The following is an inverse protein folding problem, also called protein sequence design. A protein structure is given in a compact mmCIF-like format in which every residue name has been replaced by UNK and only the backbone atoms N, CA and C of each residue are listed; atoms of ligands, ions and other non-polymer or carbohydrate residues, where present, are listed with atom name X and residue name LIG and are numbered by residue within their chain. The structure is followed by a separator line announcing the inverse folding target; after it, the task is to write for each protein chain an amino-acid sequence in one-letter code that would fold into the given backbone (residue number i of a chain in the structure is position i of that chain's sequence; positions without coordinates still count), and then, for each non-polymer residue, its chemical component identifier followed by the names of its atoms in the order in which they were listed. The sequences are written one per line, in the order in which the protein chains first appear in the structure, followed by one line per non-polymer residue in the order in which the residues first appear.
data_IF_956098158203
#
_entry.id   IF_956098158203
#
_cell.length_a   1.000
_cell.length_b   1.000
_cell.length_c   1.000
_cell.angle_alpha   90.00
_cell.angle_beta   90.00
_cell.angle_gamma   90.00
#
_symmetry.space_group_name_H-M   'P 1'
#
loop_
_entity.id
_entity.type
_entity.pdbx_description
1 polymer ?
#
# COMPACT_ATOMS: atom_id res chain seq x y z
N UNK A 1 -59.29 -3.62 19.52
CA UNK A 1 -58.53 -2.83 18.82
C UNK A 1 -57.05 -3.17 18.97
N UNK A 2 -56.68 -4.10 18.73
CA UNK A 2 -54.94 -4.39 19.24
C UNK A 2 -53.82 -3.87 17.85
N UNK A 3 -53.62 -2.49 18.40
CA UNK A 3 -52.16 -2.02 18.00
C UNK A 3 -50.66 -2.87 18.31
N UNK A 4 -50.63 -3.28 17.49
CA UNK A 4 -49.38 -4.42 17.35
C UNK A 4 -48.20 -3.24 16.74
N UNK A 5 -47.65 -2.85 18.15
CA UNK A 5 -46.54 -2.02 18.35
C UNK A 5 -45.39 -2.87 17.50
N UNK A 6 -44.98 -3.39 16.26
CA UNK A 6 -44.45 -3.91 15.52
C UNK A 6 -42.73 -2.93 16.05
N UNK A 7 -41.82 -2.42 16.63
CA UNK A 7 -40.60 -2.14 17.07
C UNK A 7 -39.84 -2.63 15.83
N UNK A 8 -39.68 -1.81 15.15
CA UNK A 8 -38.90 -1.79 13.81
C UNK A 8 -36.93 -2.57 14.73
N UNK A 9 -37.39 -3.89 14.57
CA UNK A 9 -35.92 -4.28 14.86
C UNK A 9 -34.99 -4.51 13.82
N UNK A 10 -34.14 -3.30 13.34
CA UNK A 10 -33.67 -3.28 11.84
C UNK A 10 -32.46 -2.08 12.12
N UNK A 11 -31.16 -2.42 12.96
CA UNK A 11 -30.20 -1.50 12.41
C UNK A 11 -29.22 -2.51 13.15
N UNK A 12 -28.18 -3.35 12.66
CA UNK A 12 -26.98 -3.97 12.74
C UNK A 12 -26.70 -4.75 11.64
N UNK A 13 -26.80 -4.88 10.36
CA UNK A 13 -26.11 -5.11 9.48
C UNK A 13 -24.95 -4.51 9.10
N UNK A 14 -23.81 -4.11 9.86
CA UNK A 14 -22.35 -4.06 10.22
C UNK A 14 -21.70 -4.63 8.81
N UNK A 15 -21.53 -4.49 7.47
CA UNK A 15 -20.99 -5.45 6.74
C UNK A 15 -19.85 -5.41 6.95
N UNK A 16 -19.29 -6.68 7.12
CA UNK A 16 -17.84 -7.34 6.91
C UNK A 16 -17.28 -6.68 5.27
N UNK A 17 -17.03 -5.22 4.85
CA UNK A 17 -16.30 -5.07 4.20
C UNK A 17 -14.79 -5.49 4.37
N UNK A 18 -14.24 -6.35 4.13
CA UNK A 18 -12.48 -6.98 4.44
C UNK A 18 -11.99 -5.66 4.29
N UNK A 19 -10.96 -5.53 4.82
CA UNK A 19 -10.15 -3.92 4.91
C UNK A 19 -9.56 -3.71 3.51
N UNK A 20 -9.78 -2.74 2.87
CA UNK A 20 -9.27 -2.00 1.49
C UNK A 20 -7.19 -2.33 2.12
N UNK A 21 -7.19 -3.39 0.69
CA UNK A 21 -5.35 -3.75 1.01
C UNK A 21 -4.72 -2.37 0.11
N UNK A 22 -5.25 -1.80 -0.25
CA UNK A 22 -4.64 -0.54 -0.82
C UNK A 22 -4.69 0.99 0.30
N UNK A 23 -3.72 1.35 0.01
CA UNK A 23 -3.57 2.83 0.94
C UNK A 23 -4.65 3.82 0.35
N UNK A 24 -4.91 4.61 2.08
CA UNK A 24 -5.76 5.73 1.48
C UNK A 24 -5.54 7.00 1.91
N UNK A 25 -5.46 8.13 1.27
CA UNK A 25 -5.03 9.56 2.23
C UNK A 25 -3.40 10.04 1.42
N UNK A 26 -3.03 10.99 2.32
CA UNK A 26 -2.22 11.89 1.86
C UNK A 26 -1.03 10.56 2.27
N UNK A 27 0.04 10.14 1.04
CA UNK A 27 1.42 9.44 1.19
C UNK A 27 2.48 10.32 0.65
N UNK A 28 3.45 10.84 1.42
CA UNK A 28 4.49 11.19 1.46
C UNK A 28 5.95 10.30 1.26
N UNK A 29 6.28 9.70 0.12
CA UNK A 29 7.18 8.80 -0.07
C UNK A 29 8.73 9.44 0.38
N UNK A 30 10.05 8.70 0.76
CA UNK A 30 11.28 8.96 0.23
C UNK A 30 11.46 9.07 -1.05
N UNK A 31 12.48 9.53 -1.60
CA UNK A 31 13.28 9.28 -2.95
C UNK A 31 13.62 7.58 -2.74
N UNK A 32 13.70 7.09 -1.97
CA UNK A 32 14.66 5.69 -1.89
C UNK A 32 13.32 4.81 -2.09
N UNK A 33 11.81 5.02 -1.87
CA UNK A 33 11.03 3.86 -2.10
C UNK A 33 10.57 4.59 -3.50
N UNK A 34 10.65 5.82 -3.82
CA UNK A 34 10.08 6.26 -5.37
C UNK A 34 11.10 5.73 -6.24
N UNK A 35 12.35 5.37 -5.88
CA UNK A 35 13.22 4.93 -6.76
C UNK A 35 13.32 3.27 -6.66
N UNK A 36 12.57 2.67 -5.66
CA UNK A 36 12.51 1.74 -5.59
C UNK A 36 11.45 1.20 -6.28
N UNK A 37 9.88 1.80 -6.10
CA UNK A 37 8.82 1.95 -7.28
C UNK A 37 9.77 1.94 -9.03
N UNK A 38 10.46 2.60 -9.08
CA UNK A 38 11.10 2.58 -10.57
C UNK A 38 11.41 1.23 -10.89
N UNK A 39 12.06 0.57 -9.79
CA UNK A 39 12.57 -0.63 -10.16
C UNK A 39 11.72 -1.85 -10.46
N UNK A 40 10.49 -1.98 -9.99
CA UNK A 40 9.37 -2.66 -9.82
C UNK A 40 8.58 -2.15 -10.47
N UNK A 41 8.93 -1.13 -11.51
CA UNK A 41 7.87 -1.22 -13.07
C UNK A 41 8.89 -1.58 -13.70
N UNK A 42 10.39 -1.41 -13.84
CA UNK A 42 11.31 -2.24 -14.78
C UNK A 42 11.23 -4.31 -14.95
N UNK A 43 10.59 -5.03 -13.65
CA UNK A 43 10.36 -6.29 -13.95
C UNK A 43 9.91 -6.71 -14.70
N UNK A 44 9.88 -7.79 -15.35
CA UNK A 44 9.42 -8.39 -16.69
C UNK A 44 7.68 -8.71 -16.15
N UNK A 45 7.50 -9.03 -14.93
CA UNK A 45 5.98 -9.18 -14.04
C UNK A 45 5.96 -8.74 -12.97
N UNK A 46 5.57 -7.52 -12.47
CA UNK A 46 5.47 -6.91 -11.59
C UNK A 46 4.14 -7.49 -10.94
N UNK A 47 3.81 -7.54 -9.92
CA UNK A 47 2.54 -8.22 -9.19
C UNK A 47 2.12 -7.71 -8.07
N UNK A 48 2.63 -7.12 -7.15
CA UNK A 48 2.18 -6.09 -5.73
C UNK A 48 3.43 -5.71 -5.65
N UNK A 49 3.22 -4.30 -5.48
CA UNK A 49 4.10 -3.17 -4.66
C UNK A 49 3.44 -2.77 -3.05
N UNK A 50 3.79 -2.48 -2.07
CA UNK A 50 4.13 -1.93 -0.78
C UNK A 50 4.50 -0.93 -0.34
N UNK A 51 3.56 0.03 0.83
CA UNK A 51 4.94 0.72 1.35
C UNK A 51 4.27 1.31 2.33
N UNK A 52 5.17 1.35 3.17
CA UNK A 52 5.21 2.16 4.43
C UNK A 52 4.19 3.39 5.19
N UNK A 53 3.20 3.34 5.76
CA UNK A 53 2.46 4.30 6.15
C UNK A 53 3.05 5.48 6.27
N UNK A 54 4.38 5.77 6.66
CA UNK A 54 4.75 6.58 7.01
C UNK A 54 5.88 6.85 5.64
N UNK A 55 5.99 6.41 4.30
CA UNK A 55 6.40 6.66 2.83
C UNK A 55 7.83 6.08 3.09
N UNK A 56 8.61 5.65 4.53
CA UNK A 56 9.84 5.28 4.31
C UNK A 56 10.56 3.71 3.89
N UNK A 57 9.77 2.94 3.97
CA UNK A 57 9.92 1.39 3.97
C UNK A 57 9.19 1.21 2.71
N UNK A 58 9.61 -0.04 1.81
CA UNK A 58 8.86 -0.68 0.78
C UNK A 58 9.34 -2.07 0.52
N UNK A 59 8.31 -2.69 -0.14
CA UNK A 59 9.06 -4.19 -0.50
C UNK A 59 8.02 -4.44 -1.47
N UNK A 60 8.16 -5.37 -2.53
CA UNK A 60 7.69 -6.13 -4.13
C UNK A 60 7.68 -7.29 -3.79
N UNK A 61 6.74 -7.91 -5.11
CA UNK A 61 6.47 -9.19 -5.41
C UNK A 61 6.42 -9.30 -6.87
N UNK A 62 7.37 -9.95 -7.77
CA UNK A 62 7.70 -10.07 -9.18
C UNK A 62 7.55 -11.39 -9.27
N UNK A 63 7.02 -12.21 -10.72
CA UNK A 63 7.26 -13.08 -11.17
C UNK A 63 8.24 -12.99 -12.14
N UNK A 64 9.61 -14.18 -11.55
CA UNK A 64 10.69 -14.53 -12.36
C UNK A 64 10.74 -15.53 -13.50
N UNK A 65 9.10 -15.73 -13.99
CA UNK A 65 8.77 -16.75 -14.58
C UNK A 65 7.21 -16.76 -15.39
N UNK A 66 6.76 -17.30 -15.59
CA UNK A 66 5.54 -17.03 -15.97
C UNK A 66 4.39 -18.10 -15.20
N UNK A 67 5.04 -18.82 -14.35
CA UNK A 67 3.84 -19.38 -12.97
C UNK A 67 3.81 -18.28 -11.91
N UNK A 68 3.36 -17.92 -11.25
CA UNK A 68 2.95 -16.97 -10.07
C UNK A 68 1.78 -17.84 -9.21
N UNK A 69 1.95 -18.07 -7.94
CA UNK A 69 1.08 -18.14 -7.02
C UNK A 69 0.42 -16.72 -6.50
N UNK A 70 -1.07 -16.60 -6.40
CA UNK A 70 -2.15 -15.86 -6.05
C UNK A 70 -1.42 -15.24 -4.43
N UNK A 71 -1.81 -14.45 -4.13
CA UNK A 71 -1.33 -13.81 -2.50
C UNK A 71 -0.58 -12.75 -2.17
N UNK A 72 -0.17 -12.26 -3.56
CA UNK A 72 1.13 -11.12 -4.34
C UNK A 72 0.60 -9.94 -3.62
N UNK A 73 -0.19 -9.40 -2.72
CA UNK A 73 -0.95 -8.21 -2.29
C UNK A 73 -0.42 -8.13 -1.29
N UNK A 74 -0.90 -9.64 -0.21
CA UNK A 74 -0.49 -9.69 0.91
C UNK A 74 0.85 -9.82 1.39
N UNK A 75 1.50 -10.81 0.25
CA UNK A 75 3.01 -11.12 0.41
C UNK A 75 4.00 -9.85 0.49
N UNK A 76 3.25 -9.20 -0.41
CA UNK A 76 4.14 -7.87 -0.17
C UNK A 76 4.22 -6.88 0.90
N UNK A 77 2.35 -6.84 1.05
CA UNK A 77 2.56 -6.06 2.89
C UNK A 77 3.11 -6.73 4.01
N UNK A 78 3.53 -7.96 4.03
CA UNK A 78 4.18 -8.72 4.75
C UNK A 78 5.36 -8.32 4.50
N UNK A 79 6.07 -8.40 3.45
CA UNK A 79 7.74 -8.27 3.45
C UNK A 79 8.07 -6.58 3.54
N UNK A 80 7.11 -6.04 3.47
CA UNK A 80 7.13 -4.61 4.01
C UNK A 80 7.02 -5.00 5.34
N UNK A 81 5.72 -4.84 5.59
CA UNK A 81 6.00 -4.94 7.34
C UNK A 81 7.29 -5.58 8.73
N UNK A 82 7.59 -6.74 7.46
CA UNK A 82 9.13 -7.15 8.03
C UNK A 82 9.95 -6.04 7.60
N UNK A 83 10.84 -5.72 6.62
CA UNK A 83 11.28 -4.83 6.29
C UNK A 83 11.22 -3.63 7.16
N UNK A 84 10.54 -3.30 7.47
CA UNK A 84 9.89 -1.60 8.42
C UNK A 84 10.02 -2.42 9.98
N UNK A 85 10.56 -3.17 9.91
CA UNK A 85 10.15 -3.87 11.54
C UNK A 85 9.06 -3.21 12.07
N UNK A 86 8.16 -3.91 12.15
CA UNK A 86 6.48 -3.52 12.21
C UNK A 86 5.79 -2.63 11.83
N UNK A 87 6.21 -1.85 10.98
CA UNK A 87 5.08 -0.53 10.71
C UNK A 87 4.20 -0.77 10.05
N UNK A 88 2.53 -0.61 9.94
CA UNK A 88 1.90 -1.01 8.89
C UNK A 88 2.12 -0.85 7.42
N UNK A 89 2.19 -1.44 6.35
CA UNK A 89 2.06 -1.11 4.63
C UNK A 89 1.29 -1.25 4.25
N UNK A 90 0.65 -0.67 3.58
CA UNK A 90 -0.56 -0.36 2.56
C UNK A 90 0.37 -0.96 0.62
N UNK A 91 -0.68 -1.56 0.36
CA UNK A 91 -0.51 -1.64 -1.04
C UNK A 91 -0.70 -0.36 -2.11
N UNK A 92 0.49 0.25 -2.54
CA UNK A 92 0.52 0.94 -3.56
C UNK A 92 0.30 1.17 -4.71
N UNK A 93 0.63 -0.71 -5.30
CA UNK A 93 0.42 -0.91 -6.96
C UNK A 93 0.14 -2.28 -7.00
N UNK A 94 -0.56 -2.54 -7.90
CA UNK A 94 -0.78 -3.93 -8.51
C UNK A 94 -0.44 -4.03 -9.78
N UNK A 95 0.87 -4.53 -10.19
CA UNK A 95 1.00 -4.54 -11.33
C UNK A 95 1.54 -3.32 -11.99
N UNK A 96 1.02 -2.54 -12.76
CA UNK A 96 1.58 -1.36 -13.14
C UNK A 96 0.32 -0.43 -13.34
N UNK A 97 -0.56 -0.94 -11.79
CA UNK A 97 -1.33 0.18 -12.03
C UNK A 97 -1.56 0.42 -10.74
N UNK A 98 -1.65 2.02 -10.47
CA UNK A 98 -1.43 2.38 -8.85
C UNK A 98 -2.96 2.36 -8.45
N UNK A 99 -2.82 1.69 -7.06
CA UNK A 99 -4.61 1.35 -6.63
C UNK A 99 -4.37 2.11 -5.19
N UNK A 100 -3.96 3.42 -5.19
CA UNK A 100 -3.30 4.08 -3.80
C UNK A 100 -4.45 4.98 -4.42
N UNK A 101 -5.73 5.13 -3.13
CA UNK A 101 -6.92 6.21 -3.09
C UNK A 101 -6.31 7.91 -2.60
N UNK A 102 -5.59 8.34 -2.67
CA UNK A 102 -5.22 9.92 -2.59
C UNK A 102 -3.73 10.54 -3.31
N UNK A 103 -3.54 11.37 -2.66
CA UNK A 103 -2.24 12.11 -3.35
C UNK A 103 -1.14 11.51 -2.83
N UNK A 104 0.00 11.58 -4.01
CA UNK A 104 1.26 10.99 -3.03
C UNK A 104 2.53 11.80 -3.57
N UNK A 105 3.33 12.19 -2.66
CA UNK A 105 4.42 12.78 -3.20
C UNK A 105 5.98 11.98 -3.19
N UNK A 106 6.65 13.21 -3.55
CA UNK A 106 8.39 12.22 -3.19
C UNK A 106 8.67 13.31 -2.16
N UNK A 107 9.14 13.22 -0.76
CA UNK A 107 9.95 13.89 -0.03
C UNK A 107 11.33 14.55 -0.19
N UNK A 108 10.87 16.13 -1.26
CA UNK A 108 12.37 16.35 -1.55
C UNK A 108 13.12 16.56 -0.68
N UNK A 109 14.75 16.48 -0.68
CA UNK A 109 15.63 15.97 -0.06
C UNK A 109 16.24 17.68 -0.40
N UNK A 110 16.32 18.54 1.24
CA UNK A 110 16.65 20.05 0.98
C UNK A 110 18.20 20.47 0.59
N UNK A 111 18.12 21.30 -0.44
CA UNK A 111 19.68 21.35 -1.38
C UNK A 111 20.49 21.54 -0.34
N UNK A 112 20.61 22.23 0.90
CA UNK A 112 21.85 22.33 1.59
C UNK A 112 22.76 21.06 1.85
N UNK A 113 22.15 20.03 2.11
CA UNK A 113 23.08 18.86 2.56
C UNK A 113 23.97 18.42 1.51
N UNK A 114 23.85 18.93 -0.23
CA UNK A 114 24.93 18.74 -1.07
C UNK A 114 25.89 19.43 -0.74
N UNK A 115 26.55 20.26 -0.01
CA UNK A 115 27.16 20.99 -0.08
C UNK A 115 28.10 20.56 0.83
N UNK A 116 28.50 19.74 1.78
CA UNK A 116 29.63 19.04 2.39
C UNK A 116 30.78 18.42 1.71
N UNK A 117 31.55 18.99 0.87
CA UNK A 117 32.80 17.97 0.51
C UNK A 117 33.73 19.30 -0.42
N UNK A 118 33.86 19.89 0.88
CA UNK A 118 35.90 20.56 0.54
C UNK A 118 37.08 19.79 1.01
#
# INVERSE_FOLDING_TARGET
MKVLRVLPLLLLLAACAGEPYAGVGPLQITPQVAAGYARYLKELHPLAFAVSEDGAYYDYIHCPYSLCAGGEARQARQRCEMQSRGLPCRVYALGRLVVWDGPVTVRSIPDKVFRAKT
#
